data_IF_546318156237
#
_entry.id   IF_546318156237
#
_cell.length_a   1.000
_cell.length_b   1.000
_cell.length_c   1.000
_cell.angle_alpha   90.00
_cell.angle_beta   90.00
_cell.angle_gamma   90.00
#
_symmetry.space_group_name_H-M   'P 1'
#
loop_
_entity.id
_entity.type
_entity.pdbx_description
1 polymer ?
#
# COMPACT_ATOMS: atom_id res chain seq x y z
N UNK A 1 12.92 -17.74 30.76
CA UNK A 1 11.69 -17.59 31.04
C UNK A 1 11.13 -17.28 29.39
N UNK A 2 10.06 -18.13 29.67
CA UNK A 2 9.19 -18.57 28.10
C UNK A 2 8.88 -16.96 27.48
N UNK A 3 9.34 -16.54 26.42
CA UNK A 3 9.68 -15.54 25.88
C UNK A 3 7.76 -15.50 25.07
N UNK A 4 7.35 -14.49 25.16
CA UNK A 4 5.68 -14.51 24.84
C UNK A 4 5.83 -14.24 23.95
N UNK A 5 4.85 -14.80 22.86
CA UNK A 5 4.33 -14.77 21.07
C UNK A 5 3.32 -13.47 21.49
N UNK A 6 3.38 -12.98 20.61
CA UNK A 6 2.12 -11.36 20.25
C UNK A 6 1.79 -11.60 18.86
N UNK A 7 0.10 -11.16 19.04
CA UNK A 7 -0.79 -11.52 18.26
C UNK A 7 -1.11 -10.04 18.09
N UNK A 8 -1.24 -9.56 16.56
CA UNK A 8 -2.30 -7.97 16.48
C UNK A 8 -3.25 -8.26 15.32
N UNK A 9 -4.48 -7.43 15.46
CA UNK A 9 -5.46 -7.54 14.67
C UNK A 9 -5.46 -5.73 14.12
N UNK A 10 -5.08 -5.79 12.05
CA UNK A 10 -5.13 -5.02 12.27
C UNK A 10 -6.24 -4.76 11.28
N UNK A 11 -7.01 -3.09 11.27
CA UNK A 11 -7.52 -2.91 9.78
C UNK A 11 -7.61 -3.17 8.40
N UNK A 12 -8.38 -3.00 7.26
CA UNK A 12 -7.85 -2.59 5.79
C UNK A 12 -7.40 -0.98 5.57
N UNK A 13 -6.65 -0.46 6.50
CA UNK A 13 -5.97 0.91 6.38
C UNK A 13 -4.79 0.47 6.94
N UNK A 14 -3.92 -0.95 7.44
CA UNK A 14 -3.17 -0.98 8.97
C UNK A 14 -3.22 -0.65 10.03
N UNK A 15 -4.19 -0.09 10.80
CA UNK A 15 -4.35 0.80 12.00
C UNK A 15 -4.49 -0.54 12.77
N UNK A 16 -3.99 -0.57 14.00
CA UNK A 16 -4.01 -1.56 15.43
C UNK A 16 -5.51 -1.42 15.74
N UNK A 17 -6.00 -2.66 15.82
CA UNK A 17 -8.19 -2.86 16.01
C UNK A 17 -7.40 -3.29 17.89
N UNK A 18 -6.59 -4.22 17.72
CA UNK A 18 -6.60 -5.24 19.10
C UNK A 18 -5.50 -5.75 19.07
N UNK A 19 -4.70 -6.82 19.87
CA UNK A 19 -3.76 -7.22 20.15
C UNK A 19 -3.70 -8.56 20.79
N UNK A 20 -2.92 -9.25 21.09
CA UNK A 20 -2.98 -10.36 22.24
C UNK A 20 -1.54 -10.71 22.73
N UNK A 21 -1.43 -11.32 23.67
CA UNK A 21 -0.49 -11.49 24.12
C UNK A 21 -0.53 -13.55 24.60
N UNK A 22 0.27 -13.96 23.92
CA UNK A 22 0.02 -15.79 24.20
C UNK A 22 1.60 -16.49 24.84
N UNK A 23 1.53 -16.51 25.60
CA UNK A 23 2.72 -17.04 26.51
C UNK A 23 3.41 -18.39 26.32
N UNK A 24 2.48 -19.52 25.88
CA UNK A 24 2.62 -20.64 25.41
C UNK A 24 2.64 -21.06 24.27
N UNK A 25 2.31 -19.98 23.16
CA UNK A 25 1.55 -20.36 22.20
C UNK A 25 2.88 -21.25 21.08
N UNK A 26 3.89 -21.38 21.32
CA UNK A 26 4.95 -21.99 20.78
C UNK A 26 5.44 -23.72 21.34
N UNK A 27 4.49 -23.94 22.73
CA UNK A 27 4.42 -25.11 22.66
C UNK A 27 4.24 -26.34 22.08
N UNK A 28 4.95 -27.26 21.99
CA UNK A 28 4.48 -28.80 22.01
C UNK A 28 3.09 -29.26 22.11
N UNK A 29 2.69 -29.47 21.45
CA UNK A 29 0.79 -29.80 21.51
C UNK A 29 0.79 -31.07 21.59
N UNK A 30 0.33 -32.28 22.47
CA UNK A 30 0.01 -33.59 22.70
C UNK A 30 1.24 -34.18 23.30
N UNK A 31 2.22 -33.77 24.43
CA UNK A 31 2.70 -34.39 25.50
C UNK A 31 1.82 -34.26 26.41
N UNK A 32 2.19 -35.18 28.04
CA UNK A 32 2.03 -35.60 28.60
C UNK A 32 2.67 -34.18 29.97
N UNK A 33 2.10 -33.54 30.90
CA UNK A 33 2.23 -32.93 32.04
C UNK A 33 1.72 -30.99 31.56
N UNK A 34 2.76 -30.35 32.36
CA UNK A 34 1.73 -28.91 32.57
C UNK A 34 2.48 -28.18 31.44
N UNK A 35 3.66 -28.77 30.63
CA UNK A 35 3.35 -27.78 29.18
C UNK A 35 1.97 -27.63 28.49
N UNK A 36 1.81 -29.02 28.36
CA UNK A 36 0.44 -29.79 27.32
C UNK A 36 -0.77 -28.65 27.41
N UNK A 37 -1.00 -28.73 29.03
CA UNK A 37 -1.68 -27.57 29.48
C UNK A 37 -1.93 -26.17 29.56
N UNK A 38 -0.80 -25.83 30.00
CA UNK A 38 -0.58 -24.38 29.27
C UNK A 38 -0.19 -24.10 27.78
N UNK A 39 -0.24 -24.73 26.55
CA UNK A 39 0.05 -24.81 25.37
C UNK A 39 -1.88 -24.43 25.38
N UNK A 40 -2.41 -25.70 25.80
CA UNK A 40 -4.15 -25.81 25.57
C UNK A 40 -4.77 -24.31 25.64
N UNK A 41 -4.20 -24.07 27.34
CA UNK A 41 -5.04 -22.48 27.64
C UNK A 41 -4.56 -21.38 26.72
N UNK A 42 -3.84 -21.69 25.85
CA UNK A 42 -3.15 -20.51 24.70
C UNK A 42 -3.54 -20.48 23.82
N UNK A 43 -4.02 -21.61 23.04
CA UNK A 43 -4.65 -22.50 22.24
C UNK A 43 -6.23 -22.03 22.30
N UNK A 44 -6.80 -22.04 23.78
CA UNK A 44 -8.27 -21.65 23.68
C UNK A 44 -8.67 -20.10 23.54
N UNK A 45 -7.23 -19.45 24.42
CA UNK A 45 -7.17 -17.98 24.10
C UNK A 45 -7.35 -17.40 22.82
N UNK A 46 -6.44 -18.29 21.84
CA UNK A 46 -6.57 -17.94 20.64
C UNK A 46 -8.09 -18.06 19.86
N UNK A 47 -8.47 -19.11 19.99
CA UNK A 47 -10.01 -19.24 19.77
C UNK A 47 -10.91 -18.49 20.07
N UNK A 48 -11.15 -18.11 21.08
CA UNK A 48 -11.45 -16.60 22.08
C UNK A 48 -11.47 -15.66 20.69
N UNK A 49 -10.72 -15.19 20.55
CA UNK A 49 -10.22 -14.23 20.22
C UNK A 49 -10.49 -13.94 18.43
N UNK A 50 -10.40 -15.19 17.43
CA UNK A 50 -10.57 -15.40 16.45
C UNK A 50 -11.96 -15.28 16.65
N UNK A 51 -12.86 -15.96 17.33
CA UNK A 51 -14.58 -15.93 16.85
C UNK A 51 -14.89 -14.39 17.43
N UNK A 52 -14.15 -13.95 18.36
CA UNK A 52 -14.85 -12.30 18.84
C UNK A 52 -14.61 -11.38 17.63
N UNK A 53 -12.92 -11.42 16.66
CA UNK A 53 -12.51 -10.56 15.94
C UNK A 53 -13.08 -11.19 14.51
N UNK A 54 -13.12 -12.28 13.93
CA UNK A 54 -13.56 -12.81 12.64
C UNK A 54 -12.31 -12.30 11.71
N UNK A 55 -11.19 -12.35 12.04
CA UNK A 55 -10.19 -12.11 10.95
C UNK A 55 -10.03 -12.60 9.51
N UNK A 56 -9.94 -12.09 8.57
CA UNK A 56 -10.24 -12.37 7.28
C UNK A 56 -9.12 -13.45 6.31
N UNK A 57 -7.27 -13.34 7.19
CA UNK A 57 -6.57 -13.99 6.65
C UNK A 57 -5.50 -13.89 8.50
N UNK A 58 -5.00 -14.82 8.24
CA UNK A 58 -3.92 -14.66 9.24
C UNK A 58 -2.13 -15.17 9.00
N UNK A 59 -1.54 -14.36 9.31
CA UNK A 59 0.11 -14.34 8.97
C UNK A 59 0.61 -14.58 10.34
N UNK A 60 2.05 -15.60 10.12
CA UNK A 60 2.83 -16.01 10.82
C UNK A 60 4.26 -15.48 10.40
N UNK A 61 5.01 -15.40 11.80
CA UNK A 61 6.60 -15.28 11.31
C UNK A 61 7.23 -16.02 10.92
N UNK A 62 8.11 -16.16 9.74
CA UNK A 62 9.00 -17.31 9.30
C UNK A 62 10.08 -17.42 10.45
N UNK A 63 10.55 -17.33 11.32
CA UNK A 63 11.79 -17.31 11.94
C UNK A 63 12.16 -18.60 12.18
N UNK A 64 11.61 -20.19 12.36
CA UNK A 64 12.67 -20.80 12.56
C UNK A 64 11.19 -21.81 12.32
N UNK A 65 11.96 -23.35 12.11
CA UNK A 65 11.08 -24.52 12.06
C UNK A 65 9.82 -24.98 13.09
N UNK A 66 9.44 -24.56 14.33
CA UNK A 66 8.58 -24.20 14.91
C UNK A 66 7.49 -23.42 14.09
N UNK A 67 7.05 -22.13 13.41
CA UNK A 67 6.10 -21.58 12.57
C UNK A 67 5.85 -22.89 11.56
N UNK A 68 6.32 -23.81 11.09
CA UNK A 68 5.83 -24.67 10.35
C UNK A 68 5.07 -25.56 11.31
N UNK A 69 5.20 -25.72 13.08
CA UNK A 69 4.23 -26.57 13.80
C UNK A 69 3.22 -25.81 13.83
N UNK A 70 3.88 -24.49 14.22
CA UNK A 70 2.16 -23.14 14.93
C UNK A 70 1.40 -23.00 13.78
N UNK A 71 1.70 -23.00 12.45
CA UNK A 71 0.36 -23.12 11.30
C UNK A 71 -0.17 -24.08 11.67
N UNK A 72 0.38 -25.52 12.11
CA UNK A 72 -0.50 -26.67 11.68
C UNK A 72 -1.35 -26.52 13.35
N UNK A 73 -1.10 -26.45 14.08
CA UNK A 73 -2.05 -25.99 14.87
C UNK A 73 -2.87 -25.08 15.07
N UNK A 74 -2.50 -23.93 14.92
CA UNK A 74 -3.45 -22.70 14.08
C UNK A 74 -4.62 -23.41 12.88
N UNK A 75 -3.97 -24.03 12.30
CA UNK A 75 -5.20 -24.23 11.02
C UNK A 75 -6.13 -25.57 11.62
N UNK A 76 -5.16 -26.64 12.42
CA UNK A 76 -5.98 -28.01 12.80
C UNK A 76 -7.52 -27.03 14.05
N UNK A 77 -6.90 -25.81 14.75
CA UNK A 77 -7.81 -25.28 15.86
C UNK A 77 -8.66 -24.27 14.58
N UNK A 78 -8.44 -23.92 13.79
CA UNK A 78 -9.53 -22.96 12.80
C UNK A 78 -10.53 -23.76 12.17
N UNK A 79 -9.83 -25.09 11.97
CA UNK A 79 -10.91 -26.57 11.07
C UNK A 79 -12.35 -27.05 12.19
N UNK A 80 -11.77 -27.07 13.64
CA UNK A 80 -12.14 -27.58 14.57
C UNK A 80 -13.22 -26.34 14.86
N UNK A 81 -13.04 -25.29 14.93
CA UNK A 81 -14.31 -23.82 14.86
C UNK A 81 -15.40 -24.07 13.68
N UNK A 82 -14.49 -24.09 12.80
CA UNK A 82 -15.92 -24.85 11.57
C UNK A 82 -16.42 -25.78 12.03
N UNK A 83 -16.31 -27.57 12.09
CA UNK A 83 -16.44 -28.30 12.15
C UNK A 83 -17.60 -27.93 13.37
N UNK A 84 -17.54 -26.67 14.54
CA UNK A 84 -18.18 -26.81 15.40
C UNK A 84 -19.78 -25.39 15.01
N UNK A 85 -19.46 -25.24 13.78
CA UNK A 85 -20.10 -24.43 13.19
C UNK A 85 -19.73 -22.67 14.04
N UNK A 86 -18.57 -22.42 14.51
CA UNK A 86 -18.47 -21.24 15.62
C UNK A 86 -17.93 -20.52 14.23
N UNK A 87 -17.76 -20.94 13.12
CA UNK A 87 -16.93 -20.04 12.39
C UNK A 87 -17.67 -20.73 10.75
N UNK A 88 -17.36 -20.16 9.98
CA UNK A 88 -18.47 -20.16 8.42
C UNK A 88 -17.24 -20.64 7.18
N UNK A 89 -16.17 -20.48 7.28
CA UNK A 89 -14.75 -20.75 6.80
C UNK A 89 -13.88 -20.22 7.71
N UNK A 90 -12.71 -21.52 7.43
CA UNK A 90 -11.18 -21.03 8.36
C UNK A 90 -10.77 -20.03 7.64
N UNK A 91 -9.63 -19.03 8.50
CA UNK A 91 -9.12 -18.15 7.35
C UNK A 91 -7.79 -18.63 7.47
N UNK A 92 -7.50 -18.18 6.25
CA UNK A 92 -6.15 -19.12 5.47
C UNK A 92 -4.78 -18.57 6.17
N UNK A 93 -3.64 -19.19 6.22
CA UNK A 93 -2.80 -19.16 7.62
C UNK A 93 -1.45 -19.25 6.50
N UNK A 94 -0.98 -17.96 6.77
CA UNK A 94 0.41 -17.83 5.89
C UNK A 94 1.59 -17.85 6.77
N UNK A 95 2.55 -18.36 6.58
CA UNK A 95 4.25 -18.22 7.07
C UNK A 95 4.95 -17.10 5.83
N UNK A 96 5.06 -16.28 6.84
CA UNK A 96 5.64 -14.99 6.22
C UNK A 96 6.97 -14.49 6.11
N UNK A 97 7.77 -13.88 5.25
CA UNK A 97 9.00 -13.68 5.87
C UNK A 97 8.67 -12.13 6.68
N UNK A 98 9.48 -12.12 7.32
CA UNK A 98 10.01 -11.52 8.58
C UNK A 98 10.60 -10.20 8.79
N UNK A 99 11.75 -10.36 7.74
CA UNK A 99 12.77 -9.25 7.97
C UNK A 99 12.89 -7.76 7.92
N UNK A 100 11.82 -7.32 7.17
CA UNK A 100 11.55 -5.87 6.84
C UNK A 100 10.94 -5.83 8.39
N UNK A 101 10.50 -6.42 8.89
CA UNK A 101 9.47 -7.12 10.51
C UNK A 101 10.25 -6.50 11.48
N UNK A 102 11.94 -7.14 11.07
CA UNK A 102 12.57 -7.12 12.31
C UNK A 102 13.49 -5.63 12.24
N UNK A 103 13.74 -5.38 11.16
CA UNK A 103 14.12 -3.58 11.04
C UNK A 103 12.60 -3.03 11.67
N UNK A 104 11.55 -3.13 11.20
CA UNK A 104 10.33 -1.54 12.20
C UNK A 104 10.74 -2.26 13.65
N UNK A 105 10.78 -3.41 14.52
CA UNK A 105 10.20 -3.45 15.55
C UNK A 105 11.46 -3.05 16.69
N UNK A 106 12.82 -2.65 15.74
CA UNK A 106 13.66 -1.73 16.54
C UNK A 106 13.95 -0.27 15.43
N UNK A 107 12.89 0.63 14.93
CA UNK A 107 12.86 1.57 14.54
C UNK A 107 12.81 2.31 15.46
N UNK A 108 12.97 3.60 15.42
CA UNK A 108 12.41 5.13 16.18
C UNK A 108 11.12 5.45 15.45
N UNK A 109 10.86 5.25 14.87
CA UNK A 109 9.35 5.30 13.95
C UNK A 109 8.61 4.41 14.48
N UNK A 110 8.76 3.24 14.62
CA UNK A 110 7.81 2.05 15.22
C UNK A 110 7.25 2.71 16.98
N UNK A 111 8.77 2.60 17.32
CA UNK A 111 8.37 3.20 19.23
C UNK A 111 8.25 4.53 19.31
N UNK A 112 7.87 5.69 18.17
CA UNK A 112 7.23 6.81 18.16
C UNK A 112 5.75 6.57 17.76
N UNK A 113 5.35 5.52 16.93
CA UNK A 113 4.23 5.43 16.54
C UNK A 113 3.66 4.83 17.82
N UNK A 114 3.90 3.55 18.49
CA UNK A 114 3.00 2.56 19.23
C UNK A 114 3.82 2.40 20.44
N UNK A 115 3.93 3.59 21.52
CA UNK A 115 4.75 4.01 22.88
C UNK A 115 4.42 3.02 23.89
N UNK A 116 5.17 2.18 24.33
CA UNK A 116 4.71 1.53 25.64
C UNK A 116 4.70 -0.18 24.45
N UNK A 117 4.76 -0.72 23.10
CA UNK A 117 4.61 -1.73 22.91
C UNK A 117 5.83 -2.66 22.34
N UNK A 118 5.72 -3.62 23.04
CA UNK A 118 7.19 -4.60 23.33
C UNK A 118 7.41 -4.49 21.72
N UNK A 119 8.73 -4.94 21.40
CA UNK A 119 9.26 -5.63 20.18
C UNK A 119 8.50 -6.21 19.08
N UNK A 120 8.08 -7.67 20.04
CA UNK A 120 7.73 -8.72 19.50
C UNK A 120 6.54 -8.24 19.01
N UNK A 121 5.61 -7.49 19.36
CA UNK A 121 4.26 -6.87 18.96
C UNK A 121 4.31 -5.80 17.60
N UNK A 122 5.26 -5.24 18.11
CA UNK A 122 5.67 -4.36 16.82
C UNK A 122 6.39 -5.16 15.56
N UNK A 123 6.93 -5.70 15.69
CA UNK A 123 6.91 -6.95 14.70
C UNK A 123 5.69 -7.52 13.80
N UNK A 124 4.54 -7.92 14.87
CA UNK A 124 3.78 -8.52 14.47
C UNK A 124 2.72 -7.42 13.69
N UNK A 125 3.04 -6.45 14.37
CA UNK A 125 2.36 -4.64 13.52
C UNK A 125 2.95 -4.81 12.10
N UNK A 126 3.92 -4.31 11.37
CA UNK A 126 4.58 -4.44 10.33
C UNK A 126 4.59 -5.97 9.82
N UNK A 127 4.43 -7.34 10.23
CA UNK A 127 4.02 -8.52 9.30
C UNK A 127 2.68 -8.23 9.20
N UNK A 128 1.87 -7.88 9.68
CA UNK A 128 0.40 -7.75 9.10
C UNK A 128 0.21 -6.48 8.24
N UNK A 129 1.09 -5.37 8.38
CA UNK A 129 0.97 -4.55 6.78
C UNK A 129 1.51 -5.02 6.10
N UNK A 130 2.60 -5.75 6.10
CA UNK A 130 3.17 -6.24 4.80
C UNK A 130 1.98 -7.46 3.98
N UNK A 131 1.39 -8.03 4.74
CA UNK A 131 0.38 -9.08 4.59
C UNK A 131 -0.61 -7.93 3.62
N UNK A 132 -1.11 -6.80 3.82
CA UNK A 132 -2.07 -6.08 3.39
C UNK A 132 -1.50 -5.72 1.93
N UNK A 133 -0.10 -4.47 2.36
CA UNK A 133 0.39 -4.19 1.43
C UNK A 133 2.10 -4.07 1.72
N UNK A 134 2.97 -4.67 1.21
CA UNK A 134 4.16 -4.64 0.77
C UNK A 134 5.32 -3.14 0.53
N UNK A 135 4.45 -2.91 -0.37
CA UNK A 135 5.17 -1.28 -1.00
C UNK A 135 5.00 -0.29 0.02
N UNK A 136 4.29 -0.19 0.99
CA UNK A 136 3.77 0.57 1.63
C UNK A 136 4.92 0.47 2.81
N UNK A 137 4.82 -0.73 3.70
CA UNK A 137 5.77 -1.15 4.54
C UNK A 137 7.12 -0.59 4.23
N UNK A 138 7.68 -1.51 2.75
CA UNK A 138 8.86 -1.07 2.21
C UNK A 138 8.94 0.36 2.25
N UNK A 139 7.94 1.34 1.82
CA UNK A 139 7.95 2.67 1.59
C UNK A 139 8.33 3.15 3.10
N UNK A 140 7.38 2.76 4.26
CA UNK A 140 7.93 3.17 5.56
C UNK A 140 8.97 3.33 6.30
N UNK A 141 9.74 1.55 6.01
CA UNK A 141 11.30 1.97 6.15
C UNK A 141 12.50 2.82 5.43
N UNK A 142 11.83 3.32 4.28
CA UNK A 142 12.65 4.81 3.22
C UNK A 142 12.03 6.00 4.70
N UNK A 143 12.81 6.10 5.68
CA UNK A 143 12.71 7.25 6.31
C UNK A 143 14.19 7.82 7.23
N UNK A 144 14.50 8.37 7.78
CA UNK A 144 15.49 9.89 8.16
C UNK A 144 16.35 9.22 8.58
N UNK A 145 16.31 7.98 9.68
CA UNK A 145 17.48 6.88 9.86
C UNK A 145 17.63 5.71 8.80
N UNK A 146 17.07 5.69 8.05
CA UNK A 146 17.15 5.24 6.61
C UNK A 146 17.61 3.35 7.09
N UNK A 147 16.47 3.19 7.72
CA UNK A 147 16.09 1.96 7.88
C UNK A 147 16.00 0.69 6.98
N UNK A 148 15.46 1.27 5.99
CA UNK A 148 15.39 0.39 4.91
C UNK A 148 17.06 -0.36 4.21
N UNK A 149 17.83 0.66 4.31
CA UNK A 149 19.13 -0.16 4.14
C UNK A 149 19.85 -1.26 5.14
N UNK A 150 18.77 -1.40 6.61
CA UNK A 150 19.40 -2.35 7.39
C UNK A 150 18.72 -3.71 7.00
N UNK A 151 18.07 -4.08 5.28
CA UNK A 151 17.15 -5.14 5.16
C UNK A 151 18.56 -5.49 3.94
N UNK A 152 18.79 -7.14 4.18
CA UNK A 152 19.84 -7.89 3.21
C UNK A 152 18.90 -7.88 2.11
N UNK A 153 18.97 -7.39 0.73
CA UNK A 153 17.94 -7.73 -0.18
C UNK A 153 19.07 -8.66 -1.21
N UNK A 154 20.52 -8.58 -1.08
CA UNK A 154 21.25 -9.58 -1.98
C UNK A 154 22.48 -9.79 -0.98
N UNK A 155 22.98 -11.46 -1.09
CA UNK A 155 24.23 -12.02 -0.04
C UNK A 155 25.26 -11.01 -0.46
N UNK A 156 25.51 -10.48 -2.08
CA UNK A 156 26.13 -9.78 -2.40
C UNK A 156 26.25 -7.96 -2.21
N UNK A 157 25.00 -7.43 -1.39
CA UNK A 157 25.01 -6.24 -1.57
C UNK A 157 25.92 -5.26 -1.00
N UNK A 158 26.86 -6.36 0.38
CA UNK A 158 28.01 -5.29 0.87
C UNK A 158 29.31 -5.45 0.02
N UNK A 159 29.10 -6.01 -1.10
CA UNK A 159 30.13 -6.32 -1.83
C UNK A 159 30.30 -5.04 -2.87
N UNK A 160 29.14 -4.41 -3.05
CA UNK A 160 29.05 -3.10 -3.68
C UNK A 160 29.56 -1.95 -3.33
N UNK A 161 30.89 -2.09 -2.09
CA UNK A 161 31.49 -1.88 -1.61
C UNK A 161 33.36 -1.14 -2.40
N UNK A 162 32.86 -2.53 -2.76
CA UNK A 162 34.78 -2.91 -3.51
C UNK A 162 34.68 -3.02 -4.88
N UNK A 163 33.68 -2.37 -5.75
CA UNK A 163 34.26 -1.68 -6.67
C UNK A 163 33.40 -2.45 -8.17
N UNK A 164 32.87 -1.41 -8.81
CA UNK A 164 32.19 -1.42 -10.13
C UNK A 164 32.11 -0.33 -10.95
N UNK A 165 32.72 0.94 -10.95
CA UNK A 165 33.54 1.30 -11.72
C UNK A 165 33.59 0.96 -13.09
N UNK A 166 33.09 1.06 -14.05
CA UNK A 166 34.05 0.89 -15.25
C UNK A 166 33.97 2.18 -16.17
N UNK A 167 33.95 2.97 -15.18
CA UNK A 167 34.48 4.56 -15.67
C UNK A 167 35.75 5.09 -14.62
N UNK A 168 36.47 5.84 -14.89
CA UNK A 168 37.72 6.11 -13.98
C UNK A 168 37.37 7.38 -12.97
N UNK A 169 36.33 7.84 -12.76
CA UNK A 169 36.00 9.03 -12.68
C UNK A 169 34.87 9.07 -11.32
N UNK A 170 34.93 8.28 -11.19
CA UNK A 170 33.16 7.82 -10.11
C UNK A 170 33.32 7.05 -8.87
N UNK A 171 33.61 7.78 -7.84
CA UNK A 171 33.59 7.13 -6.69
C UNK A 171 32.97 7.70 -5.63
N UNK A 172 31.23 7.21 -6.15
CA UNK A 172 30.29 7.21 -5.47
C UNK A 172 30.38 6.01 -4.70
N UNK A 173 30.10 6.45 -3.48
CA UNK A 173 29.85 5.63 -1.83
C UNK A 173 29.09 4.53 -2.12
N UNK A 174 29.25 3.14 -1.61
CA UNK A 174 28.48 1.90 -2.50
C UNK A 174 26.83 2.15 -1.57
N UNK A 175 26.63 2.74 -0.75
CA UNK A 175 25.29 2.93 -0.26
C UNK A 175 24.52 3.89 -1.43
N UNK A 176 25.02 4.91 -1.70
CA UNK A 176 24.09 5.63 -3.03
C UNK A 176 23.97 5.05 -4.38
N UNK A 177 24.78 4.30 -4.50
CA UNK A 177 24.65 3.03 -5.94
C UNK A 177 23.08 1.65 -5.39
N UNK A 178 23.49 1.58 -4.16
CA UNK A 178 22.49 1.15 -3.74
C UNK A 178 21.05 1.57 -3.44
N UNK A 179 21.16 3.27 -2.85
CA UNK A 179 20.01 3.93 -2.87
C UNK A 179 19.83 4.57 -3.75
N UNK A 180 20.12 4.33 -5.18
CA UNK A 180 20.06 5.12 -6.33
C UNK A 180 18.96 3.52 -7.38
N UNK A 181 19.36 2.26 -7.02
CA UNK A 181 19.09 1.11 -6.96
C UNK A 181 17.46 1.11 -6.76
N UNK A 182 17.40 0.98 -5.33
CA UNK A 182 16.28 0.84 -4.62
C UNK A 182 15.15 2.23 -4.63
N UNK A 183 15.77 2.92 -4.78
CA UNK A 183 14.82 4.49 -5.24
C UNK A 183 14.10 3.91 -6.26
N UNK A 184 14.98 3.55 -7.58
CA UNK A 184 14.18 3.68 -8.81
C UNK A 184 13.31 2.30 -8.60
N UNK A 185 13.29 1.18 -7.79
CA UNK A 185 12.58 0.05 -8.15
C UNK A 185 11.37 0.65 -7.67
N UNK A 186 11.24 1.78 -6.23
CA UNK A 186 10.28 2.55 -5.24
C UNK A 186 9.44 3.23 -6.40
N UNK A 187 10.32 3.72 -7.10
CA UNK A 187 9.78 4.68 -8.32
C UNK A 187 9.05 4.38 -9.23
N UNK A 188 9.33 3.43 -9.66
CA UNK A 188 8.90 2.42 -10.74
C UNK A 188 7.28 1.46 -10.11
N UNK A 189 7.20 1.34 -8.90
CA UNK A 189 6.67 0.56 -8.64
C UNK A 189 5.48 1.47 -7.85
N UNK A 190 5.75 2.14 -7.02
CA UNK A 190 4.53 2.97 -6.34
C UNK A 190 3.96 3.80 -8.03
N UNK A 191 4.96 4.41 -9.14
CA UNK A 191 3.89 5.30 -9.85
C UNK A 191 3.44 4.52 -10.93
N UNK A 192 3.51 2.80 -10.80
CA UNK A 192 2.57 1.75 -11.75
C UNK A 192 1.21 1.40 -10.81
N UNK A 193 1.27 1.42 -9.13
CA UNK A 193 -0.16 1.28 -8.59
C UNK A 193 -0.75 3.01 -8.33
N UNK A 194 0.01 3.30 -8.30
CA UNK A 194 -0.93 5.25 -8.29
C UNK A 194 -0.55 5.03 -6.10
N UNK A 195 -1.06 6.17 -6.01
CA UNK A 195 -1.20 6.92 -4.38
C UNK A 195 -2.18 7.42 -4.15
N UNK A 196 -3.28 6.88 -3.37
CA UNK A 196 -3.94 7.76 -2.56
C UNK A 196 -3.35 8.55 -1.67
N UNK A 197 -3.57 10.42 -2.07
CA UNK A 197 -2.67 11.13 -0.95
C UNK A 197 -3.56 10.99 0.15
N UNK A 198 -4.96 11.39 0.22
CA UNK A 198 -5.78 11.11 1.09
C UNK A 198 -5.73 10.15 2.12
N UNK A 199 -5.22 8.80 1.91
CA UNK A 199 -5.01 7.79 2.74
C UNK A 199 -3.70 7.86 3.49
N UNK A 200 -2.64 8.79 2.55
CA UNK A 200 -1.27 9.05 3.36
C UNK A 200 -1.66 9.99 4.19
N UNK A 201 -2.95 11.12 4.46
CA UNK A 201 -3.21 12.02 5.43
C UNK A 201 -3.43 10.90 6.32
N UNK A 202 -4.62 10.30 6.31
CA UNK A 202 -5.31 9.97 7.89
C UNK A 202 -4.60 8.50 8.32
N UNK A 203 -3.23 8.39 7.43
CA UNK A 203 -2.37 6.79 8.15
C UNK A 203 -1.46 7.36 7.86
N UNK A 204 -0.73 7.94 9.00
CA UNK A 204 0.59 8.16 8.56
C UNK A 204 2.09 7.52 8.13
N UNK A 205 1.53 6.29 8.83
CA UNK A 205 2.28 5.42 8.37
C UNK A 205 2.59 4.52 6.92
N UNK A 206 2.06 5.07 5.78
CA UNK A 206 1.56 5.08 4.71
C UNK A 206 2.27 6.41 4.01
N UNK A 207 2.46 7.62 4.65
CA UNK A 207 3.31 8.91 3.78
C UNK A 207 4.57 9.15 3.20
N UNK A 208 5.52 8.10 4.25
CA UNK A 208 6.59 7.87 3.05
C UNK A 208 6.93 7.46 1.31
N UNK A 209 5.48 6.70 0.98
CA UNK A 209 5.74 6.24 0.05
C UNK A 209 5.19 7.52 -1.51
N UNK A 210 5.03 8.98 -0.53
CA UNK A 210 4.78 9.48 -1.39
C UNK A 210 6.11 10.86 -2.27
N UNK A 211 7.42 10.49 -1.20
CA UNK A 211 8.41 10.86 -1.98
C UNK A 211 8.63 10.17 -3.17
N UNK A 212 8.52 8.97 -3.72
CA UNK A 212 8.70 8.22 -4.66
C UNK A 212 7.47 8.59 -6.05
N UNK A 213 6.84 9.20 -6.13
CA UNK A 213 5.75 9.74 -7.15
C UNK A 213 6.86 10.61 -7.86
N UNK A 214 6.79 10.44 -8.95
CA UNK A 214 7.20 11.08 -10.09
C UNK A 214 6.74 12.71 -10.00
N UNK A 215 8.22 13.41 -9.64
CA UNK A 215 8.20 15.21 -9.54
C UNK A 215 8.07 15.54 -8.18
N UNK A 216 7.84 14.35 -7.27
CA UNK A 216 7.42 14.71 -6.00
C UNK A 216 9.01 15.16 -4.83
N UNK A 217 9.56 13.97 -5.12
CA UNK A 217 10.38 13.58 -4.12
C UNK A 217 9.64 14.42 -2.61
N UNK A 218 11.31 13.88 -1.74
CA UNK A 218 10.91 13.64 -0.27
C UNK A 218 10.30 15.34 0.26
N UNK A 219 11.20 16.57 0.01
CA UNK A 219 10.62 17.72 0.15
C UNK A 219 9.20 17.86 -0.75
N UNK A 220 8.82 17.89 -1.50
CA UNK A 220 7.54 18.18 -1.80
C UNK A 220 6.34 17.61 -1.55
N UNK A 221 6.80 16.07 -1.10
CA UNK A 221 5.59 14.94 -0.23
C UNK A 221 5.50 15.59 0.93
N UNK A 222 6.62 16.37 1.90
CA UNK A 222 6.10 16.40 2.78
C UNK A 222 5.36 18.32 3.09
N UNK A 223 5.64 18.63 1.83
CA UNK A 223 5.01 20.15 1.35
C UNK A 223 3.26 19.86 1.17
N UNK A 224 3.36 18.74 0.20
CA UNK A 224 1.62 18.34 -0.29
C UNK A 224 1.16 18.09 1.13
N UNK A 225 1.29 17.13 1.58
CA UNK A 225 0.72 17.00 3.16
C UNK A 225 0.76 17.61 4.15
N UNK A 226 1.89 18.95 4.00
CA UNK A 226 1.75 20.32 5.19
C UNK A 226 0.63 21.05 4.83
N UNK A 227 0.37 21.23 3.22
CA UNK A 227 -0.58 22.02 2.52
C UNK A 227 -1.95 21.90 3.00
N UNK A 228 -2.47 19.75 2.94
CA UNK A 228 -3.75 20.00 3.02
C UNK A 228 -4.16 19.74 4.23
N UNK A 229 -3.06 19.39 5.14
CA UNK A 229 -3.07 19.23 6.56
C UNK A 229 -3.57 21.10 7.40
N UNK A 230 -3.20 21.96 6.83
CA UNK A 230 -3.92 23.19 6.95
C UNK A 230 -5.19 23.64 5.99
N UNK A 231 -5.47 23.08 5.44
CA UNK A 231 -6.69 23.19 4.38
C UNK A 231 -8.00 21.99 4.48
N UNK A 232 -8.63 21.93 5.48
CA UNK A 232 -9.63 20.67 5.49
C UNK A 232 -9.65 19.36 5.33
N UNK A 233 -7.96 18.81 5.72
CA UNK A 233 -7.56 17.93 5.85
C UNK A 233 -8.04 16.51 4.09
N UNK A 234 -8.17 16.89 3.69
CA UNK A 234 -9.17 16.37 2.21
C UNK A 234 -8.48 16.94 0.48
N UNK A 235 -8.05 16.34 0.21
CA UNK A 235 -7.94 16.77 -1.31
C UNK A 235 -8.91 15.89 -1.98
N UNK A 236 -9.56 16.63 -2.59
CA UNK A 236 -10.95 16.62 -2.90
C UNK A 236 -10.86 16.68 -4.62
N UNK A 237 -10.42 16.96 -5.48
CA UNK A 237 -9.66 17.04 -7.07
C UNK A 237 -8.08 17.23 -7.06
N UNK A 238 -7.76 16.61 -8.34
CA UNK A 238 -6.17 16.95 -8.41
C UNK A 238 -6.08 18.24 -8.88
N UNK A 239 -7.03 19.10 -9.47
CA UNK A 239 -6.78 20.70 -9.46
C UNK A 239 -6.17 21.27 -8.53
N UNK A 240 -6.35 20.99 -7.45
CA UNK A 240 -6.13 21.24 -5.70
C UNK A 240 -4.54 21.23 -5.61
N UNK A 241 -4.19 20.27 -6.24
CA UNK A 241 -2.57 20.26 -5.94
C UNK A 241 -1.63 21.59 -7.29
N UNK A 242 -2.21 21.71 -8.02
CA UNK A 242 -1.91 23.15 -8.54
C UNK A 242 -2.38 24.10 -7.20
N UNK A 243 -3.83 24.56 -7.22
CA UNK A 243 -4.51 25.79 -6.79
C UNK A 243 -4.20 26.46 -5.66
N UNK A 244 -3.93 24.83 -4.33
CA UNK A 244 -4.10 24.95 -3.00
C UNK A 244 -2.71 24.52 -2.56
N UNK A 245 -1.63 23.01 -3.02
CA UNK A 245 -0.64 22.85 -2.49
C UNK A 245 -0.16 23.87 -3.58
N UNK A 246 0.17 24.44 -4.47
CA UNK A 246 0.69 25.42 -5.06
C UNK A 246 1.91 24.69 -6.19
N UNK A 247 1.73 23.60 -6.21
CA UNK A 247 2.47 22.77 -7.13
C UNK A 247 3.11 23.58 -8.53
N UNK A 248 4.30 23.56 -8.92
CA UNK A 248 4.50 24.02 -10.16
C UNK A 248 4.22 23.35 -10.96
N UNK A 249 3.92 23.73 -12.58
CA UNK A 249 3.11 22.86 -13.70
C UNK A 249 3.89 22.13 -14.10
N UNK A 250 5.50 22.08 -14.75
CA UNK A 250 6.28 21.25 -14.35
C UNK A 250 6.27 19.65 -13.36
N UNK A 251 5.90 20.08 -12.51
CA UNK A 251 5.38 19.12 -11.12
C UNK A 251 4.38 18.44 -11.31
N UNK A 252 3.51 19.32 -11.83
CA UNK A 252 1.78 18.56 -11.66
C UNK A 252 1.70 17.76 -12.54
N UNK A 253 2.38 18.05 -14.01
CA UNK A 253 2.11 17.41 -15.62
C UNK A 253 3.16 16.28 -14.64
N UNK A 254 3.94 16.10 -13.78
CA UNK A 254 4.58 14.98 -13.66
C UNK A 254 3.93 13.74 -12.47
N UNK A 255 3.13 14.67 -11.97
CA UNK A 255 2.62 13.91 -10.70
C UNK A 255 1.14 13.56 -10.50
N UNK A 256 0.56 14.09 -12.00
CA UNK A 256 -0.75 14.00 -11.67
C UNK A 256 -1.42 12.85 -11.92
N UNK A 257 -1.02 11.97 -12.92
CA UNK A 257 -1.52 10.96 -13.47
C UNK A 257 -1.63 9.73 -12.32
N UNK A 258 -0.26 9.71 -11.30
CA UNK A 258 -0.17 8.87 -10.43
C UNK A 258 -0.75 9.44 -9.35
N UNK A 259 -1.13 10.16 -8.61
CA UNK A 259 -1.95 10.37 -7.78
C UNK A 259 -3.18 9.85 -8.31
N UNK A 260 -3.87 9.35 -6.93
CA UNK A 260 -5.09 8.94 -7.09
C UNK A 260 -6.41 9.78 -6.06
N UNK A 261 -7.33 9.57 -6.40
CA UNK A 261 -8.23 10.17 -5.08
C UNK A 261 -9.59 9.23 -5.30
N UNK A 262 -9.74 8.46 -3.86
CA UNK A 262 -10.88 7.38 -3.91
C UNK A 262 -12.28 8.66 -4.09
N UNK A 263 -12.50 8.89 -4.89
CA UNK A 263 -13.85 9.55 -5.19
C UNK A 263 -15.10 9.10 -4.58
N UNK A 264 -15.27 8.20 -4.33
CA UNK A 264 -16.96 7.78 -3.71
C UNK A 264 -16.47 8.24 -2.20
N UNK A 265 -15.29 7.66 -1.59
CA UNK A 265 -14.93 8.58 -0.17
C UNK A 265 -15.17 10.34 -0.06
N UNK A 266 -14.04 10.61 -1.09
CA UNK A 266 -14.77 12.37 -1.18
C UNK A 266 -16.17 12.29 -1.15
N UNK A 267 -16.70 12.39 -2.05
CA UNK A 267 -18.23 12.48 -2.68
C UNK A 267 -19.57 12.24 -1.06
N UNK A 268 -18.95 11.27 -0.44
CA UNK A 268 -19.38 11.29 0.64
C UNK A 268 -18.86 12.31 1.81
N UNK A 269 -17.77 13.19 1.43
CA UNK A 269 -17.58 14.30 2.64
C UNK A 269 -17.68 15.44 2.07
N UNK A 270 -18.49 15.98 0.83
CA UNK A 270 -17.75 16.97 -0.05
C UNK A 270 -19.38 17.33 -1.14
N UNK A 271 -19.80 18.35 -0.82
CA UNK A 271 -20.81 18.83 -1.91
C UNK A 271 -20.79 19.12 -3.22
N UNK A 272 -18.96 19.37 -3.32
CA UNK A 272 -18.74 19.97 -4.38
C UNK A 272 -18.40 18.78 -5.42
N UNK A 273 -18.60 19.40 -6.68
CA UNK A 273 -18.45 18.22 -7.74
C UNK A 273 -17.38 17.70 -7.57
N UNK A 274 -17.60 15.90 -8.13
CA UNK A 274 -15.92 15.07 -7.86
C UNK A 274 -16.04 14.53 -9.68
N UNK A 275 -14.61 14.99 -9.39
CA UNK A 275 -14.48 14.41 -10.87
C UNK A 275 -14.18 12.95 -11.07
N UNK A 276 -14.80 11.93 -11.79
CA UNK A 276 -14.57 10.56 -11.64
C UNK A 276 -13.56 10.12 -12.11
N UNK A 277 -12.87 10.96 -13.25
CA UNK A 277 -11.41 10.16 -13.59
C UNK A 277 -10.29 10.15 -12.66
N UNK A 278 -10.48 11.24 -11.66
CA UNK A 278 -9.50 11.65 -10.24
C UNK A 278 -8.80 10.43 -9.75
N UNK A 279 -10.51 9.43 -10.06
CA UNK A 279 -9.83 7.98 -9.06
C UNK A 279 -9.71 7.00 -10.21
N UNK A 280 -9.05 7.10 -11.24
CA UNK A 280 -8.57 6.54 -12.41
C UNK A 280 -6.87 7.01 -12.72
N UNK A 281 -7.03 6.05 -13.91
CA UNK A 281 -4.99 6.03 -14.07
C UNK A 281 -4.84 7.38 -15.22
N UNK A 282 -5.86 8.08 -15.51
CA UNK A 282 -6.03 8.81 -16.76
C UNK A 282 -5.77 10.09 -15.79
N UNK A 283 -4.37 10.95 -17.33
CA UNK A 283 -4.08 11.85 -16.83
C UNK A 283 -4.84 13.74 -16.74
N UNK A 284 -4.83 13.98 -16.30
CA UNK A 284 -5.55 15.40 -15.98
C UNK A 284 -5.70 16.44 -17.78
N UNK A 285 -4.69 15.98 -18.68
CA UNK A 285 -4.13 16.42 -19.17
C UNK A 285 -4.93 15.80 -20.91
N UNK A 286 -5.73 14.55 -20.51
CA UNK A 286 -6.45 14.05 -21.39
C UNK A 286 -8.00 13.56 -20.92
N UNK A 287 -8.30 14.37 -19.99
CA UNK A 287 -10.03 13.96 -19.37
C UNK A 287 -10.86 14.37 -20.75
N UNK A 288 -10.66 15.16 -21.47
CA UNK A 288 -11.11 15.57 -22.80
C UNK A 288 -11.46 14.43 -23.71
N UNK A 289 -10.51 13.69 -24.15
CA UNK A 289 -10.24 12.74 -24.55
C UNK A 289 -10.97 11.24 -24.23
N UNK A 290 -11.02 11.74 -23.19
CA UNK A 290 -11.54 10.04 -22.10
C UNK A 290 -13.36 10.06 -22.15
N UNK A 291 -13.17 11.75 -22.32
CA UNK A 291 -15.05 11.78 -22.07
C UNK A 291 -15.30 11.43 -23.63
N UNK A 292 -14.82 11.74 -24.41
CA UNK A 292 -15.21 11.69 -26.26
C UNK A 292 -15.15 10.06 -26.49
N UNK A 293 -14.22 9.14 -26.12
CA UNK A 293 -14.18 8.00 -26.24
C UNK A 293 -15.38 7.41 -25.15
N UNK A 294 -16.06 7.67 -24.48
CA UNK A 294 -17.02 7.13 -23.05
C UNK A 294 -18.31 7.79 -24.33
N UNK A 295 -18.64 9.27 -24.83
CA UNK A 295 -19.74 9.45 -25.49
C UNK A 295 -19.60 8.53 -26.86
N UNK A 296 -18.60 8.11 -27.80
CA UNK A 296 -18.16 7.12 -28.66
C UNK A 296 -19.00 5.88 -28.84
N UNK A 297 -18.22 5.06 -27.33
CA UNK A 297 -18.21 3.89 -26.84
C UNK A 297 -20.31 3.42 -26.25
N UNK A 298 -21.07 4.50 -26.30
CA UNK A 298 -22.21 4.78 -25.88
C UNK A 298 -22.77 4.79 -26.95
N UNK A 299 -22.58 5.10 -28.70
CA UNK A 299 -23.12 5.56 -29.83
C UNK A 299 -23.92 6.85 -29.34
N UNK A 300 -23.85 7.32 -28.27
CA UNK A 300 -24.63 8.76 -28.10
C UNK A 300 -24.45 9.90 -29.43
N UNK A 301 -25.29 10.72 -29.16
CA UNK A 301 -25.15 11.91 -30.33
C UNK A 301 -24.67 12.58 -29.70
N UNK A 302 -23.56 13.38 -30.23
CA UNK A 302 -22.24 14.03 -29.71
C UNK A 302 -22.70 15.35 -28.93
N UNK A 303 -24.16 15.76 -29.28
CA UNK A 303 -24.77 16.61 -28.33
C UNK A 303 -24.94 16.53 -26.51
N UNK A 304 -24.83 15.24 -26.50
CA UNK A 304 -25.27 14.53 -24.90
C UNK A 304 -23.94 15.35 -24.19
N UNK A 305 -24.56 15.00 -22.74
CA UNK A 305 -23.33 15.64 -21.62
C UNK A 305 -22.11 14.27 -21.66
N UNK A 306 -21.23 14.79 -21.83
CA UNK A 306 -20.39 13.49 -21.86
C UNK A 306 -19.63 13.25 -20.56
N UNK A 307 -20.18 14.00 -19.20
CA UNK A 307 -20.01 13.84 -17.87
C UNK A 307 -21.23 12.54 -17.54
N UNK A 308 -22.53 12.43 -18.16
CA UNK A 308 -23.00 11.65 -17.88
C UNK A 308 -22.68 9.95 -18.92
N UNK A 309 -22.23 10.64 -20.06
CA UNK A 309 -21.51 9.21 -20.95
C UNK A 309 -20.43 8.76 -20.21
N UNK A 310 -19.35 9.26 -19.57
CA UNK A 310 -18.49 8.63 -18.38
C UNK A 310 -18.78 8.05 -17.14
N UNK A 311 -19.77 8.65 -16.85
CA UNK A 311 -20.48 7.79 -15.13
C UNK A 311 -21.08 6.46 -15.94
N UNK A 312 -22.08 6.32 -17.24
CA UNK A 312 -22.94 5.59 -17.68
C UNK A 312 -21.34 3.92 -18.42
N UNK A 313 -20.85 4.64 -18.54
CA UNK A 313 -19.14 3.87 -19.34
C UNK A 313 -18.75 3.28 -17.71
N UNK A 314 -18.50 3.79 -16.54
CA UNK A 314 -18.19 3.12 -15.42
C UNK A 314 -18.59 2.30 -14.79
N UNK A 315 -20.37 1.85 -15.27
CA UNK A 315 -21.42 1.08 -15.33
C UNK A 315 -20.93 -0.41 -16.19
N UNK A 316 -20.82 0.11 -17.80
CA UNK A 316 -20.83 -0.78 -18.42
C UNK A 316 -19.32 -0.84 -18.70
N UNK A 317 -18.79 -1.39 -18.50
CA UNK A 317 -17.21 -0.89 -19.40
C UNK A 317 -17.19 -2.21 -20.23
N UNK A 318 -17.74 -2.97 -20.66
CA UNK A 318 -17.85 -4.08 -21.56
C UNK A 318 -18.34 -3.23 -22.97
N UNK A 319 -18.68 -2.19 -22.88
CA UNK A 319 -18.97 -1.46 -24.17
C UNK A 319 -17.62 -0.64 -24.81
N UNK A 320 -16.95 -0.45 -23.74
CA UNK A 320 -15.58 -0.21 -24.26
C UNK A 320 -14.70 -0.81 -25.03
N UNK A 321 -15.18 -2.11 -24.85
CA UNK A 321 -14.29 -3.17 -25.93
C UNK A 321 -14.57 -3.53 -27.20
N UNK A 322 -16.35 -2.65 -27.68
CA UNK A 322 -16.44 -2.80 -29.45
C UNK A 322 -15.60 -1.51 -29.47
N UNK A 323 -14.67 -0.76 -28.88
CA UNK A 323 -14.71 0.54 -29.44
C UNK A 323 -12.99 -0.03 -29.94
N UNK A 324 -13.13 0.54 -31.85
CA UNK A 324 -11.53 0.48 -32.31
C UNK A 324 -10.74 1.21 -31.92
N UNK A 325 -9.89 0.85 -31.08
CA UNK A 325 -8.73 2.10 -30.61
C UNK A 325 -7.27 2.25 -31.77
N UNK A 326 -8.02 1.17 -32.55
CA UNK A 326 -6.47 2.16 -33.82
C UNK A 326 -7.03 3.25 -34.69
N UNK A 327 -8.51 2.86 -34.83
CA UNK A 327 -8.75 3.92 -35.91
C UNK A 327 -9.25 5.08 -35.11
N UNK A 328 -9.65 4.98 -34.21
CA UNK A 328 -9.90 6.29 -32.81
C UNK A 328 -8.59 6.97 -32.62
N UNK A 329 -7.45 6.75 -32.87
CA UNK A 329 -5.91 6.76 -32.72
C UNK A 329 -5.52 7.30 -34.00
N UNK A 330 -5.70 6.87 -35.16
CA UNK A 330 -5.73 7.45 -36.56
C UNK A 330 -6.32 8.84 -36.70
N UNK A 331 -7.36 9.10 -36.17
CA UNK A 331 -8.56 9.99 -36.03
C UNK A 331 -7.82 11.19 -35.16
N UNK A 332 -7.59 11.32 -34.08
CA UNK A 332 -7.09 11.90 -32.74
C UNK A 332 -5.51 12.31 -33.58
N UNK A 333 -4.62 11.42 -34.20
CA UNK A 333 -3.13 11.85 -35.06
C UNK A 333 -3.94 12.80 -35.77
N UNK A 334 -4.48 13.18 -37.29
CA UNK A 334 -5.36 13.92 -37.65
C UNK A 334 -5.43 14.87 -37.08
N UNK A 335 -6.48 15.31 -36.36
CA UNK A 335 -7.33 16.54 -35.42
C UNK A 335 -6.22 17.20 -34.84
N UNK A 336 -4.72 16.66 -33.95
CA UNK A 336 -3.57 16.68 -33.63
C UNK A 336 -2.36 17.82 -34.89
N UNK A 337 -2.79 16.92 -35.97
CA UNK A 337 -1.71 17.10 -36.73
C UNK A 337 -2.54 18.87 -37.30
N UNK A 338 -4.04 18.67 -37.56
CA UNK A 338 -4.58 19.76 -37.61
C UNK A 338 -4.64 20.92 -37.15
N UNK A 339 -4.48 21.06 -35.27
CA UNK A 339 -4.34 22.00 -34.37
C UNK A 339 -3.13 22.62 -34.54
N UNK A 340 -1.76 21.61 -34.43
CA UNK A 340 -0.24 22.08 -35.31
C UNK A 340 -0.61 22.87 -36.29
N UNK A 341 -1.20 22.59 -37.55
CA UNK A 341 -0.88 23.17 -38.80
C UNK A 341 -1.70 25.16 -38.48
N UNK A 342 -2.41 24.86 -37.48
CA UNK A 342 -3.26 26.22 -37.40
C UNK A 342 -2.73 27.17 -36.45
N UNK A 343 -1.85 26.64 -35.76
CA UNK A 343 -0.62 27.33 -35.20
C UNK A 343 0.79 28.13 -36.02
#
# INVERSE_FOLDING_TARGET
>A
MDEASFGVLVDQDGAVIDYCRMVHFTKRTGGYGPQAQLKSESMNFFKKFVERRRPHVIALCGENLDAIRLRRDVEECLNSMVAENELTRAPPVYIMDNEAAKVYMLSKSAMSEHSGYPPTLLQAISLARIMLDPLWEYAHLWNADEDVFCLGFHPLQNELTKGAGFQPHMILSSQEDLSNVLARELINRVNEVGVDVNRCLEHPHTANILQFVCGLGPRKATHLLKMLKQHDHLLESRTKLVTLCRMGPKVFMNCAGFIKIDTTRVAEKTDAYVEVLDGSRVHPETYEWARKMAVDALEVDDSADPTTALEEILQAPDRLKDLDLDAFAEELKRQVKLFIVQL
#
